data_IF_374372630571
#
_entry.id   IF_374372630571
#
_cell.length_a   1.000
_cell.length_b   1.000
_cell.length_c   1.000
_cell.angle_alpha   90.00
_cell.angle_beta   90.00
_cell.angle_gamma   90.00
#
_symmetry.space_group_name_H-M   'P 1'
#
loop_
_entity.id
_entity.type
_entity.pdbx_description
1 polymer ?
#
# COMPACT_ATOMS: atom_id res chain seq x y z
N UNK A 1 4.38 -30.72 -73.89
CA UNK A 1 4.76 -29.99 -73.97
C UNK A 1 5.12 -28.29 -72.59
N UNK A 2 5.82 -28.48 -72.37
CA UNK A 2 6.71 -27.39 -71.98
C UNK A 2 5.58 -25.99 -70.91
N UNK A 3 5.90 -25.76 -69.65
CA UNK A 3 6.51 -25.10 -69.40
C UNK A 3 6.27 -25.12 -67.89
N UNK A 4 7.61 -25.21 -66.65
CA UNK A 4 8.45 -24.63 -66.18
C UNK A 4 8.46 -23.37 -65.04
N UNK A 5 8.60 -23.61 -63.85
CA UNK A 5 9.01 -23.25 -62.69
C UNK A 5 7.93 -22.12 -61.94
N UNK A 6 7.56 -22.09 -60.70
CA UNK A 6 8.68 -21.37 -60.08
C UNK A 6 8.47 -22.13 -58.50
N UNK A 7 10.23 -21.63 -57.53
CA UNK A 7 10.08 -22.09 -56.51
C UNK A 7 9.36 -20.83 -55.89
N UNK A 8 8.38 -21.23 -54.45
CA UNK A 8 8.69 -20.40 -53.67
C UNK A 8 8.94 -21.16 -51.54
N UNK A 9 10.19 -20.74 -51.84
CA UNK A 9 10.62 -21.04 -50.04
C UNK A 9 10.11 -20.20 -49.37
N UNK A 10 8.79 -20.70 -48.54
CA UNK A 10 8.34 -20.18 -47.48
C UNK A 10 9.31 -20.61 -46.11
N UNK A 11 10.10 -19.61 -45.90
CA UNK A 11 10.86 -19.83 -44.68
C UNK A 11 9.64 -19.27 -43.61
N UNK A 12 9.60 -20.24 -42.62
CA UNK A 12 8.54 -19.50 -41.51
C UNK A 12 9.19 -19.57 -40.79
N UNK A 13 9.86 -17.96 -40.16
CA UNK A 13 10.28 -17.73 -39.27
C UNK A 13 9.16 -17.87 -38.19
N UNK A 14 8.91 -19.54 -37.29
CA UNK A 14 8.55 -19.62 -36.73
C UNK A 14 9.68 -18.44 -35.15
N UNK A 15 9.03 -17.74 -35.38
CA UNK A 15 9.29 -16.47 -34.65
C UNK A 15 8.39 -17.15 -33.07
N UNK A 16 9.50 -17.62 -32.08
CA UNK A 16 9.04 -18.28 -30.51
C UNK A 16 8.68 -16.85 -30.02
N UNK A 17 7.44 -16.44 -30.13
CA UNK A 17 6.80 -16.01 -29.03
C UNK A 17 6.93 -16.69 -27.92
N UNK A 18 7.89 -17.17 -26.94
CA UNK A 18 7.08 -17.68 -25.59
C UNK A 18 6.72 -16.69 -24.97
N UNK A 19 5.47 -17.09 -24.64
CA UNK A 19 4.86 -16.13 -23.62
C UNK A 19 5.74 -16.24 -22.61
N UNK A 20 6.14 -15.04 -21.95
CA UNK A 20 6.68 -14.47 -20.85
C UNK A 20 5.51 -14.74 -19.96
N UNK A 21 5.56 -16.38 -19.25
CA UNK A 21 5.16 -16.99 -17.94
C UNK A 21 5.69 -16.19 -17.11
N UNK A 22 4.46 -14.90 -16.91
CA UNK A 22 5.20 -13.68 -15.42
C UNK A 22 4.71 -14.87 -14.45
N UNK A 23 6.18 -15.51 -13.93
CA UNK A 23 5.89 -16.34 -12.99
C UNK A 23 5.85 -15.37 -11.35
N UNK A 24 4.42 -15.20 -10.87
CA UNK A 24 4.34 -14.69 -9.65
C UNK A 24 5.85 -15.54 -9.11
N UNK A 25 6.36 -14.35 -8.36
CA UNK A 25 7.81 -14.67 -7.94
C UNK A 25 7.06 -15.45 -6.58
N UNK A 26 7.61 -16.83 -6.59
CA UNK A 26 7.10 -17.71 -5.53
C UNK A 26 8.12 -17.38 -4.54
N UNK A 27 7.55 -16.34 -4.18
CA UNK A 27 8.37 -15.58 -2.72
C UNK A 27 8.74 -16.36 -1.81
N UNK A 28 7.83 -17.35 -1.30
CA UNK A 28 8.17 -18.53 -0.05
C UNK A 28 9.37 -19.61 -0.56
N UNK A 29 9.86 -19.65 -1.93
CA UNK A 29 10.76 -20.22 -2.30
C UNK A 29 12.62 -20.00 -2.01
N UNK A 30 13.38 -20.74 -1.98
CA UNK A 30 14.56 -20.16 -2.22
C UNK A 30 14.67 -19.35 -3.32
N UNK A 31 15.89 -18.46 -3.03
CA UNK A 31 16.56 -17.36 -2.16
C UNK A 31 15.74 -16.87 -0.67
N UNK A 32 14.04 -16.70 -1.37
CA UNK A 32 13.40 -15.43 -0.34
C UNK A 32 12.76 -16.09 0.84
N UNK A 33 12.09 -17.42 1.24
CA UNK A 33 11.31 -18.17 1.84
C UNK A 33 11.13 -16.75 2.61
N UNK A 34 10.29 -15.88 2.32
CA UNK A 34 9.74 -14.94 2.85
C UNK A 34 9.14 -15.21 4.23
N UNK A 35 8.20 -15.81 4.69
CA UNK A 35 7.66 -16.07 5.66
C UNK A 35 8.90 -16.29 6.87
N UNK A 36 10.28 -17.30 6.34
CA UNK A 36 10.58 -17.42 7.65
C UNK A 36 11.86 -16.99 7.63
N UNK A 37 12.36 -16.25 6.64
CA UNK A 37 13.83 -15.29 6.69
C UNK A 37 13.58 -14.07 7.27
N UNK A 38 14.95 -13.93 8.23
CA UNK A 38 14.48 -12.70 8.71
C UNK A 38 14.65 -11.36 7.88
N UNK A 39 13.58 -10.43 8.59
CA UNK A 39 13.66 -9.32 8.28
C UNK A 39 15.17 -8.09 8.77
N UNK A 40 15.28 -6.89 8.23
CA UNK A 40 16.17 -6.22 8.02
C UNK A 40 15.63 -4.78 8.01
N UNK A 41 14.80 -4.22 8.57
CA UNK A 41 14.14 -2.88 8.46
C UNK A 41 14.30 -1.48 9.55
N UNK A 42 13.79 -0.30 9.48
CA UNK A 42 13.64 0.07 10.39
C UNK A 42 12.89 -0.01 11.47
N UNK A 43 11.96 -1.18 11.54
CA UNK A 43 11.23 -1.72 12.67
C UNK A 43 11.78 -2.95 13.11
N UNK A 44 12.68 -3.58 12.56
CA UNK A 44 13.63 -4.13 13.65
C UNK A 44 15.02 -3.92 14.08
N UNK A 45 15.30 -3.24 13.27
CA UNK A 45 16.10 -1.97 14.36
C UNK A 45 15.90 -1.17 15.19
N UNK A 46 14.48 -0.40 15.70
CA UNK A 46 14.00 0.25 16.43
C UNK A 46 13.31 -0.92 17.88
N UNK A 47 12.05 -1.95 17.14
CA UNK A 47 12.98 -3.03 18.26
C UNK A 47 14.00 -3.49 18.95
N UNK A 48 15.32 -3.44 18.57
CA UNK A 48 16.40 -3.89 19.11
C UNK A 48 16.92 -2.73 19.98
N UNK A 49 16.39 -1.17 19.45
CA UNK A 49 16.57 -0.65 20.36
C UNK A 49 15.82 -0.51 21.65
N UNK A 50 14.61 -0.85 21.16
CA UNK A 50 13.71 -0.69 22.39
C UNK A 50 14.12 -1.88 23.40
N UNK A 51 14.59 -2.90 22.95
CA UNK A 51 14.70 -4.49 23.64
C UNK A 51 15.82 -3.76 24.28
N UNK A 52 17.10 -3.16 24.06
CA UNK A 52 18.32 -2.41 24.71
C UNK A 52 18.16 -1.25 25.64
N UNK A 53 16.68 -1.12 25.62
CA UNK A 53 16.24 0.46 26.65
C UNK A 53 16.82 1.98 26.03
N UNK A 54 17.11 1.74 24.79
CA UNK A 54 17.76 2.90 24.03
C UNK A 54 16.95 4.26 23.80
N UNK A 55 15.61 3.33 23.50
CA UNK A 55 14.24 3.87 23.14
C UNK A 55 12.92 3.66 23.88
N UNK A 56 12.47 4.80 24.18
CA UNK A 56 11.50 4.33 24.81
C UNK A 56 9.91 5.07 24.25
N UNK A 57 9.22 4.39 23.82
CA UNK A 57 7.82 4.43 23.39
C UNK A 57 6.99 4.97 24.55
N UNK A 58 6.28 6.42 24.17
CA UNK A 58 5.30 6.72 25.75
C UNK A 58 3.93 7.08 24.89
N UNK A 59 3.64 6.07 25.84
CA UNK A 59 1.73 5.87 25.65
C UNK A 59 1.22 7.16 25.93
N UNK A 60 0.17 7.52 25.44
CA UNK A 60 -0.94 8.59 25.70
C UNK A 60 -2.49 7.54 25.18
N UNK A 61 -3.21 8.60 26.73
CA UNK A 61 -4.32 7.94 26.67
C UNK A 61 -5.54 8.50 25.48
N UNK A 62 -4.79 9.80 24.41
CA UNK A 62 -5.31 9.99 23.71
C UNK A 62 -5.42 9.60 22.08
N UNK A 63 -4.06 8.78 21.60
CA UNK A 63 -2.87 8.77 20.64
C UNK A 63 -2.43 7.14 21.02
N UNK A 64 -2.54 6.36 22.24
CA UNK A 64 -1.60 5.59 22.31
C UNK A 64 0.14 5.60 22.27
N UNK A 65 0.70 5.36 21.43
CA UNK A 65 1.99 5.34 21.28
C UNK A 65 2.15 6.32 19.75
N UNK A 66 0.73 6.14 19.28
CA UNK A 66 1.40 6.97 17.91
C UNK A 66 1.94 8.11 17.65
N UNK A 67 2.13 9.20 18.59
CA UNK A 67 3.07 10.40 18.64
C UNK A 67 4.27 10.04 18.51
N UNK A 68 4.92 9.05 19.88
CA UNK A 68 6.21 8.45 20.32
C UNK A 68 6.95 7.64 18.79
N UNK A 69 5.95 6.94 18.13
CA UNK A 69 6.25 5.92 17.42
C UNK A 69 6.67 6.74 16.27
N UNK A 70 5.72 7.53 16.15
CA UNK A 70 6.26 8.73 14.68
C UNK A 70 7.47 9.39 14.71
N UNK A 71 7.69 10.06 16.09
CA UNK A 71 9.19 10.35 16.70
C UNK A 71 10.49 9.23 16.17
N UNK A 72 9.94 8.06 17.12
CA UNK A 72 10.90 7.08 16.85
C UNK A 72 11.73 6.14 15.72
N UNK A 73 10.71 6.82 14.79
CA UNK A 73 10.72 6.23 12.68
C UNK A 73 10.52 7.44 12.28
N UNK A 74 11.07 8.86 12.27
CA UNK A 74 11.00 9.63 11.85
C UNK A 74 10.36 10.08 10.90
N UNK A 75 8.87 9.67 10.89
CA UNK A 75 7.77 9.56 10.02
C UNK A 75 6.85 11.63 10.59
N UNK A 76 7.14 12.32 9.16
CA UNK A 76 6.87 13.44 9.35
C UNK A 76 4.91 13.29 9.75
N UNK A 77 4.36 14.46 10.77
CA UNK A 77 2.98 14.72 10.74
C UNK A 77 2.36 14.81 9.34
N UNK A 78 3.15 15.82 8.65
CA UNK A 78 2.63 16.39 7.65
C UNK A 78 2.20 15.39 6.67
N UNK A 79 2.80 14.26 6.42
CA UNK A 79 2.52 13.17 5.59
C UNK A 79 1.31 12.38 5.77
N UNK A 80 0.55 13.23 6.92
CA UNK A 80 -0.62 12.17 7.30
C UNK A 80 -2.13 12.52 6.16
N UNK A 81 -2.57 11.33 5.79
CA UNK A 81 -3.50 11.01 4.89
C UNK A 81 -4.83 10.06 5.68
N UNK A 82 -6.09 10.58 5.35
CA UNK A 82 -7.26 10.05 5.96
C UNK A 82 -8.28 9.15 5.24
N UNK A 83 -8.28 8.24 5.59
CA UNK A 83 -9.28 6.47 4.52
C UNK A 83 -10.34 7.03 5.96
N UNK A 84 -11.71 6.61 4.89
CA UNK A 84 -13.08 6.48 5.85
C UNK A 84 -13.85 5.62 5.33
N UNK A 85 -13.12 4.59 3.75
CA UNK A 85 -13.45 4.15 3.46
C UNK A 85 -13.03 2.71 4.24
N UNK A 86 -13.88 1.72 4.40
CA UNK A 86 -14.14 0.23 5.41
C UNK A 86 -13.10 -0.76 4.65
N UNK A 87 -12.24 -0.77 3.97
CA UNK A 87 -11.18 -1.43 3.06
C UNK A 87 -9.38 -1.90 4.21
N UNK A 88 -9.52 -1.73 5.43
CA UNK A 88 -8.27 -2.19 6.28
C UNK A 88 -8.85 -3.23 7.19
N UNK A 89 -7.84 -3.64 7.51
CA UNK A 89 -7.34 -4.59 9.05
C UNK A 89 -8.84 -4.41 9.83
N UNK A 90 -9.00 -3.33 10.06
CA UNK A 90 -9.66 -2.85 11.24
C UNK A 90 -10.75 -1.75 10.90
N UNK A 91 -11.30 -2.30 9.75
CA UNK A 91 -12.41 -1.86 8.81
C UNK A 91 -13.74 -1.47 10.13
N UNK A 92 -13.66 -2.29 11.58
CA UNK A 92 -15.12 -1.94 12.02
C UNK A 92 -15.05 -0.71 12.49
N UNK A 93 -13.96 -0.11 13.09
CA UNK A 93 -13.64 1.23 13.12
C UNK A 93 -13.56 2.40 12.76
N UNK A 94 -13.38 2.23 11.39
CA UNK A 94 -13.26 3.03 10.46
C UNK A 94 -14.47 3.24 9.89
N UNK A 95 -14.93 4.80 9.53
CA UNK A 95 -15.88 5.21 8.48
C UNK A 95 -15.62 7.03 8.79
N UNK A 96 -16.55 7.47 7.94
CA UNK A 96 -16.50 8.84 7.71
C UNK A 96 -16.79 9.83 8.99
N UNK A 97 -16.91 9.31 9.99
CA UNK A 97 -16.61 10.18 11.36
C UNK A 97 -15.56 9.34 11.79
N UNK A 98 -14.92 8.14 11.70
CA UNK A 98 -13.97 8.28 11.88
C UNK A 98 -13.17 7.43 11.33
N UNK A 99 -12.40 8.37 10.36
CA UNK A 99 -11.50 8.10 9.59
C UNK A 99 -9.94 7.29 9.93
N UNK A 100 -9.63 6.42 9.01
CA UNK A 100 -7.95 5.71 9.46
C UNK A 100 -7.06 6.98 9.11
N UNK A 101 -5.93 7.23 9.74
CA UNK A 101 -5.05 7.97 9.53
C UNK A 101 -3.90 7.23 8.89
N UNK A 102 -3.27 7.50 8.00
CA UNK A 102 -2.18 6.78 7.52
C UNK A 102 -0.75 8.00 7.44
N UNK A 103 0.27 7.81 7.94
CA UNK A 103 1.53 8.20 7.87
C UNK A 103 2.68 7.78 7.20
N UNK A 104 3.68 8.54 6.82
CA UNK A 104 4.75 7.30 5.76
C UNK A 104 5.92 8.64 6.12
N UNK A 105 6.96 7.72 5.74
CA UNK A 105 7.94 8.49 4.96
C UNK A 105 8.43 7.28 4.20
N UNK A 106 9.75 7.40 3.61
CA UNK A 106 10.28 6.84 3.09
C UNK A 106 10.65 5.28 3.04
N UNK A 107 10.40 4.73 4.16
CA UNK A 107 11.12 3.71 4.69
C UNK A 107 9.89 2.73 5.39
N UNK A 108 9.26 3.51 6.20
CA UNK A 108 7.80 3.04 6.46
C UNK A 108 6.95 3.60 6.65
N UNK A 109 5.21 3.03 6.61
CA UNK A 109 3.81 3.45 6.30
C UNK A 109 3.36 2.98 8.00
N UNK A 110 2.58 4.20 8.45
CA UNK A 110 1.90 3.47 9.83
C UNK A 110 0.14 4.02 9.57
N UNK A 111 -0.36 3.06 9.84
CA UNK A 111 -2.05 2.90 10.30
C UNK A 111 -2.56 3.74 11.55
N UNK A 112 -2.93 4.06 11.90
CA UNK A 112 -3.85 4.53 13.43
C UNK A 112 -5.36 4.67 12.75
N UNK A 113 -6.08 4.00 13.74
CA UNK A 113 -7.89 3.96 13.77
C UNK A 113 -7.68 4.51 15.13
N UNK A 114 -8.88 5.49 15.46
CA UNK A 114 -9.16 6.01 16.37
C UNK A 114 -9.98 4.69 17.43
N UNK A 115 -8.99 4.89 18.77
CA UNK A 115 -9.60 3.39 19.49
C UNK A 115 -9.16 2.57 19.13
N UNK A 116 -8.53 2.30 18.19
CA UNK A 116 -7.87 0.92 17.33
C UNK A 116 -7.16 0.37 18.62
N UNK A 117 -7.23 -1.58 18.08
CA UNK A 117 -6.18 -2.27 19.49
C UNK A 117 -5.02 -2.18 18.76
N UNK A 118 -4.30 -2.07 17.75
CA UNK A 118 -3.10 -1.70 16.55
C UNK A 118 -3.05 -1.14 16.24
N UNK A 119 -1.91 -0.30 16.07
CA UNK A 119 -0.89 0.89 15.18
C UNK A 119 -0.55 -0.82 13.83
N UNK A 120 -1.26 -0.10 12.64
CA UNK A 120 -0.89 -0.91 11.55
C UNK A 120 0.54 -0.67 11.01
N UNK A 121 1.49 -1.55 10.17
CA UNK A 121 2.69 -1.28 10.17
C UNK A 121 3.27 -1.97 9.02
N UNK A 122 3.46 -1.04 8.26
CA UNK A 122 4.43 -1.50 7.17
C UNK A 122 5.52 -1.07 6.76
N UNK A 123 6.81 -1.84 6.75
CA UNK A 123 8.07 -1.51 6.44
C UNK A 123 8.65 -1.86 5.22
N UNK A 124 9.45 -1.18 4.24
CA UNK A 124 10.38 -1.25 3.37
C UNK A 124 11.09 -2.44 3.95
N UNK A 125 11.99 -3.45 3.00
CA UNK A 125 13.23 -3.88 3.63
C UNK A 125 13.96 -4.89 2.11
N UNK A 126 15.46 -4.43 2.61
CA UNK A 126 16.24 -4.82 1.15
C UNK A 126 16.04 -5.77 0.63
N UNK A 127 15.11 -6.81 1.22
CA UNK A 127 15.35 -8.66 1.37
C UNK A 127 14.07 -9.12 0.44
N UNK A 128 13.40 -8.89 1.46
CA UNK A 128 12.16 -9.39 2.10
C UNK A 128 10.97 -8.04 0.88
N UNK A 129 11.56 -7.16 0.50
CA UNK A 129 10.73 -5.95 -0.20
C UNK A 129 9.94 -5.48 0.89
N UNK A 130 8.63 -5.52 1.25
CA UNK A 130 7.38 -5.04 1.92
C UNK A 130 7.37 -6.05 3.04
N UNK A 131 7.42 -5.69 4.49
CA UNK A 131 6.87 -6.56 5.91
C UNK A 131 6.21 -5.85 6.46
N UNK A 132 5.45 -6.81 6.74
CA UNK A 132 3.86 -6.07 7.63
C UNK A 132 3.93 -6.59 9.36
N UNK A 133 3.73 -5.59 10.11
CA UNK A 133 3.72 -5.20 11.35
C UNK A 133 2.64 -4.87 12.33
N UNK A 134 1.82 -5.09 13.36
CA UNK A 134 1.27 -4.85 14.90
C UNK A 134 2.08 -4.61 15.69
N UNK A 135 1.81 -3.17 16.14
CA UNK A 135 1.99 -2.55 17.89
C UNK A 135 0.53 -2.59 18.87
N UNK A 136 0.52 -3.64 19.56
CA UNK A 136 -0.52 -3.35 20.41
C UNK A 136 -0.42 -2.00 21.08
N UNK A 137 -1.63 -1.27 21.20
CA UNK A 137 -2.28 -0.10 21.29
C UNK A 137 -2.66 -0.17 23.17
N UNK A 138 -2.01 -0.97 23.93
CA UNK A 138 -2.12 -1.49 25.67
C UNK A 138 -0.85 -0.53 26.21
N UNK A 139 -0.78 -0.21 27.19
CA UNK A 139 0.17 0.43 27.48
C UNK A 139 1.29 -0.83 28.08
N UNK A 140 2.36 -0.54 27.53
CA UNK A 140 3.43 -1.81 28.44
C UNK A 140 4.80 -1.07 28.56
N UNK A 141 6.00 -1.82 29.37
CA UNK A 141 7.18 -1.01 29.59
C UNK A 141 8.21 -1.50 28.50
N UNK A 142 7.67 -2.53 27.43
CA UNK A 142 8.53 -2.51 26.29
C UNK A 142 7.36 -3.02 25.84
N UNK A 143 6.52 -2.07 24.11
CA UNK A 143 6.16 -2.40 23.50
C UNK A 143 6.86 -3.62 22.18
N UNK A 144 5.98 -4.48 21.40
CA UNK A 144 6.91 -5.36 20.91
C UNK A 144 6.03 -5.41 19.71
N UNK A 145 6.45 -5.51 18.45
CA UNK A 145 6.31 -5.33 17.48
C UNK A 145 6.44 -7.07 16.39
N UNK A 146 4.94 -6.83 16.08
CA UNK A 146 4.25 -8.50 15.78
C UNK A 146 4.12 -9.02 14.46
N UNK A 147 5.44 -9.29 13.52
CA UNK A 147 5.32 -9.65 12.24
C UNK A 147 4.12 -10.82 12.00
N UNK A 148 3.56 -9.81 10.87
CA UNK A 148 2.34 -10.58 10.34
C UNK A 148 2.86 -11.06 8.63
N UNK A 149 2.55 -12.39 8.63
CA UNK A 149 3.22 -13.26 8.01
C UNK A 149 2.10 -13.76 7.54
N UNK A 150 0.74 -13.68 7.23
CA UNK A 150 -0.45 -14.36 6.62
C UNK A 150 -1.58 -13.26 6.35
N UNK A 151 -1.80 -12.69 7.22
CA UNK A 151 -3.23 -12.26 7.57
C UNK A 151 -3.17 -10.68 6.62
N UNK A 152 -1.90 -9.97 6.44
CA UNK A 152 -1.91 -8.82 5.87
C UNK A 152 -1.34 -9.28 4.14
N UNK A 153 -0.71 -10.51 3.99
CA UNK A 153 -0.31 -11.33 2.51
C UNK A 153 -1.45 -11.44 1.76
N UNK A 154 -2.88 -11.85 2.47
CA UNK A 154 -4.08 -12.29 1.78
C UNK A 154 -4.77 -11.18 0.49
N UNK A 155 -4.06 -9.73 1.07
CA UNK A 155 -3.98 -8.22 0.01
C UNK A 155 -3.36 -7.97 -0.62
N UNK A 156 -2.21 -8.14 0.34
CA UNK A 156 -0.74 -7.14 0.40
C UNK A 156 -0.03 -8.29 -0.83
N UNK A 157 -0.26 -9.31 -1.34
CA UNK A 157 0.60 -10.03 -2.09
C UNK A 157 -0.30 -10.71 -2.91
N UNK A 158 -1.14 -10.23 -3.71
CA UNK A 158 -2.10 -10.40 -4.79
C UNK A 158 -1.92 -9.77 -5.97
N UNK A 159 -2.40 -10.28 -6.93
CA UNK A 159 -2.46 -9.40 -8.18
C UNK A 159 -2.39 -7.69 -7.89
N UNK A 160 -2.90 -7.41 -7.08
CA UNK A 160 -3.15 -6.07 -7.39
C UNK A 160 -1.60 -5.37 -7.12
N UNK A 161 -0.79 -6.44 -5.98
CA UNK A 161 0.91 -6.08 -5.95
C UNK A 161 1.82 -6.43 -7.18
N UNK A 162 1.11 -7.26 -7.92
CA UNK A 162 2.21 -7.64 -9.21
C UNK A 162 2.57 -9.07 -8.50
N UNK A 163 1.62 -9.86 -7.51
CA UNK A 163 2.42 -10.77 -7.27
C UNK A 163 2.97 -11.28 -5.92
N UNK A 164 3.48 -9.87 -5.30
CA UNK A 164 4.37 -9.95 -4.71
C UNK A 164 4.30 -8.88 -3.27
N UNK A 165 4.42 -9.29 -1.96
CA UNK A 165 4.22 -7.90 -1.23
C UNK A 165 5.16 -7.03 -0.89
N UNK A 166 3.39 -6.53 -0.94
CA UNK A 166 3.31 -4.64 -1.26
C UNK A 166 2.46 -3.64 -0.92
N UNK A 167 2.41 -2.40 -1.37
CA UNK A 167 1.51 -1.55 -0.63
C UNK A 167 0.67 -1.14 -1.59
N UNK A 168 -0.72 -1.23 -1.22
CA UNK A 168 -1.83 -0.73 -2.06
C UNK A 168 -2.58 0.54 -1.18
N UNK A 169 -3.03 1.38 -2.52
CA UNK A 169 -3.77 2.80 -2.29
C UNK A 169 -5.22 2.47 -2.96
N UNK A 170 -6.46 2.88 -2.84
CA UNK A 170 -7.25 2.04 -3.52
C UNK A 170 -8.54 2.62 -3.47
N UNK A 171 -9.27 3.75 -4.61
CA UNK A 171 -9.93 4.14 -4.63
C UNK A 171 -11.37 4.01 -4.93
N UNK A 172 -12.74 3.66 -3.98
CA UNK A 172 -13.61 3.04 -4.10
C UNK A 172 -15.38 3.80 -4.76
N UNK A 173 -16.39 3.41 -4.41
CA UNK A 173 -17.63 4.52 -4.06
C UNK A 173 -17.81 4.38 -3.11
N UNK A 174 -17.46 4.75 -1.71
CA UNK A 174 -17.70 4.30 -0.74
C UNK A 174 -19.55 4.73 -0.37
N UNK A 175 -20.32 4.12 0.41
CA UNK A 175 -21.53 4.79 1.03
C UNK A 175 -21.75 5.98 1.92
N UNK A 176 -22.96 5.99 2.43
CA UNK A 176 -22.71 6.60 4.10
C UNK A 176 -22.52 5.93 5.10
N UNK A 177 -22.16 4.93 5.55
CA UNK A 177 -21.32 3.73 6.09
C UNK A 177 -19.91 3.97 6.01
N UNK A 178 -19.59 4.28 4.77
CA UNK A 178 -18.35 3.70 4.19
C UNK A 178 -17.61 2.25 3.65
N UNK A 179 -18.92 2.08 3.13
CA UNK A 179 -18.66 0.77 2.86
C UNK A 179 -18.50 0.58 1.27
N UNK A 180 -18.23 0.30 0.99
CA UNK A 180 -17.50 0.08 -0.49
C UNK A 180 -18.87 -0.45 -1.30
N UNK A 181 -19.39 0.15 -2.54
CA UNK A 181 -20.72 -0.11 -3.42
C UNK A 181 -20.00 -0.80 -4.12
N UNK A 182 -19.86 -2.09 -4.42
CA UNK A 182 -18.97 -3.21 -5.11
C UNK A 182 -19.39 -2.94 -6.54
N UNK A 183 -21.32 -2.88 -6.53
CA UNK A 183 -21.33 -2.71 -8.35
C UNK A 183 -20.83 -2.18 -8.86
N UNK A 184 -20.58 -0.53 -8.52
CA UNK A 184 -19.94 0.58 -8.70
C UNK A 184 -18.44 0.25 -9.58
N UNK A 185 -17.90 -1.00 -8.88
CA UNK A 185 -16.35 -1.27 -9.23
C UNK A 185 -15.36 -0.23 -8.03
N UNK A 186 -14.17 -0.40 -8.04
CA UNK A 186 -12.78 0.10 -7.14
C UNK A 186 -11.52 0.39 -8.34
N UNK A 187 -11.29 1.09 -8.26
CA UNK A 187 -10.09 1.15 -8.82
C UNK A 187 -8.68 1.20 -8.10
N UNK A 188 -7.77 1.05 -8.64
CA UNK A 188 -6.34 0.70 -7.70
C UNK A 188 -6.05 2.19 -8.00
N UNK A 189 -4.95 2.42 -7.65
CA UNK A 189 -4.39 3.85 -7.72
C UNK A 189 -3.26 4.11 -7.33
N UNK A 190 -2.15 4.72 -7.99
CA UNK A 190 -0.87 5.02 -8.63
C UNK A 190 -0.55 5.80 -9.14
N UNK A 191 0.45 6.51 -9.69
CA UNK A 191 0.92 7.58 -9.71
C UNK A 191 0.62 8.45 -11.57
N UNK A 192 0.31 6.49 -11.88
CA UNK A 192 -0.09 6.51 -13.70
C UNK A 192 -1.51 6.64 -13.61
N UNK A 193 -2.27 6.61 -12.30
CA UNK A 193 -3.96 6.83 -12.41
C UNK A 193 -4.45 8.25 -12.81
N UNK A 194 -5.13 7.96 -13.86
CA UNK A 194 -6.25 9.47 -14.26
C UNK A 194 -6.73 9.75 -12.28
N UNK A 195 -6.60 11.36 -12.25
CA UNK A 195 -6.98 12.05 -10.92
C UNK A 195 -8.25 11.68 -10.89
N UNK A 196 -9.11 11.73 -12.10
CA UNK A 196 -10.53 11.51 -11.58
C UNK A 196 -11.03 10.27 -11.25
N UNK A 197 -10.47 9.09 -11.00
CA UNK A 197 -10.44 7.87 -10.56
C UNK A 197 -9.74 8.08 -9.18
N UNK A 198 -8.81 9.11 -9.04
CA UNK A 198 -8.19 8.62 -7.70
C UNK A 198 -8.81 9.34 -6.32
N UNK A 199 -8.73 8.66 -4.88
CA UNK A 199 -9.34 8.66 -3.73
C UNK A 199 -10.41 8.92 -3.08
N UNK A 200 -11.07 8.13 -3.71
CA UNK A 200 -12.53 7.23 -3.25
C UNK A 200 -12.78 6.83 -1.93
N UNK A 201 -13.56 7.39 -0.68
CA UNK A 201 -12.92 6.89 -0.13
C UNK A 201 -12.12 7.52 0.82
N UNK A 202 -11.36 8.73 0.78
CA UNK A 202 -10.46 9.12 1.06
C UNK A 202 -11.09 10.62 1.14
N UNK A 203 -10.22 11.22 2.41
CA UNK A 203 -10.55 12.92 2.33
C UNK A 203 -9.66 13.44 1.80
N UNK A 204 -9.75 14.94 1.02
CA UNK A 204 -8.77 15.67 0.63
C UNK A 204 -8.67 17.06 0.82
N UNK A 205 -7.70 17.31 1.29
CA UNK A 205 -7.49 18.99 1.35
C UNK A 205 -6.76 19.30 0.63
N UNK A 206 -6.63 20.65 0.16
CA UNK A 206 -5.63 21.42 -0.96
C UNK A 206 -6.63 21.97 -1.87
N UNK A 207 -6.27 23.09 -2.66
CA UNK A 207 -6.77 23.53 -3.85
C UNK A 207 -5.95 22.94 -4.98
N UNK A 208 -6.58 22.42 -6.11
CA UNK A 208 -5.67 22.36 -7.18
C UNK A 208 -6.42 22.35 -8.49
N UNK A 209 -7.53 23.55 -8.96
CA UNK A 209 -7.66 24.18 -9.53
C UNK A 209 -9.10 23.42 -10.10
N UNK A 210 -9.33 22.87 -11.58
CA UNK A 210 -10.44 22.48 -12.17
C UNK A 210 -10.24 20.96 -12.01
N UNK A 211 -9.24 20.24 -11.66
CA UNK A 211 -9.00 19.01 -11.38
C UNK A 211 -9.79 18.32 -10.96
N UNK A 212 -10.61 17.11 -11.22
CA UNK A 212 -11.31 16.52 -10.76
C UNK A 212 -11.06 14.96 -9.97
N UNK A 213 -11.34 14.43 -8.46
CA UNK A 213 -11.05 13.66 -8.23
C UNK A 213 -12.63 12.71 -7.52
N UNK A 214 -12.31 11.89 -6.62
CA UNK A 214 -13.27 10.87 -5.87
C UNK A 214 -13.19 11.37 -4.49
N UNK A 215 -12.08 11.76 -3.96
CA UNK A 215 -11.72 12.19 -3.21
C UNK A 215 -13.06 13.07 -2.24
N UNK A 216 -12.95 12.95 -0.53
CA UNK A 216 -14.08 14.04 -0.11
C UNK A 216 -15.85 13.48 -0.24
N UNK A 217 -16.30 12.37 -1.47
CA UNK A 217 -17.18 11.69 -1.85
C UNK A 217 -17.99 10.92 -0.95
N UNK A 218 -19.36 11.09 -0.40
CA UNK A 218 -19.98 9.78 -0.12
C UNK A 218 -20.84 9.80 -0.94
N UNK A 219 -20.83 8.51 -1.59
CA UNK A 219 -22.17 8.19 -2.41
C UNK A 219 -23.64 7.92 -1.88
N UNK A 220 -24.36 8.86 -1.96
CA UNK A 220 -25.51 8.84 -1.85
C UNK A 220 -26.76 8.19 -2.17
N UNK A 221 -26.67 8.03 -4.12
CA UNK A 221 -27.72 7.19 -5.00
C UNK A 221 -26.74 6.46 -5.81
N UNK A 222 -26.60 5.36 -6.17
CA UNK A 222 -25.95 5.00 -7.12
C UNK A 222 -26.31 5.62 -8.65
N UNK A 223 -27.13 6.05 -8.82
CA UNK A 223 -27.11 7.09 -10.05
C UNK A 223 -26.40 8.33 -10.43
N UNK A 224 -26.06 8.68 -8.64
CA UNK A 224 -25.02 10.30 -8.65
C UNK A 224 -23.74 10.08 -9.18
N UNK A 225 -23.70 8.39 -8.60
CA UNK A 225 -22.22 7.76 -8.96
C UNK A 225 -21.92 7.43 -10.67
N UNK A 226 -22.73 6.83 -11.36
CA UNK A 226 -22.77 6.79 -12.58
C UNK A 226 -22.56 7.81 -13.20
N UNK A 227 -22.80 9.44 -13.04
CA UNK A 227 -22.81 11.08 -13.45
C UNK A 227 -21.68 11.35 -13.22
N UNK A 228 -20.78 10.65 -12.26
CA UNK A 228 -19.32 11.05 -11.90
C UNK A 228 -18.63 11.96 -11.47
N UNK A 229 -19.73 12.79 -10.74
CA UNK A 229 -19.76 14.12 -10.88
C UNK A 229 -19.12 14.57 -9.31
N UNK A 230 -18.33 14.39 -8.73
CA UNK A 230 -18.23 15.05 -7.70
C UNK A 230 -17.96 16.06 -7.42
N UNK A 231 -18.62 17.02 -7.72
CA UNK A 231 -18.71 18.52 -7.73
C UNK A 231 -18.25 18.91 -6.52
N UNK A 232 -18.64 18.53 -5.68
CA UNK A 232 -19.11 18.79 -3.97
C UNK A 232 -17.59 18.69 -3.31
N UNK A 233 -17.04 17.55 -3.83
CA UNK A 233 -15.52 17.09 -2.89
C UNK A 233 -14.72 17.75 -3.07
N UNK A 234 -14.15 18.50 -4.16
CA UNK A 234 -13.11 19.22 -5.01
C UNK A 234 -12.68 20.62 -3.55
N UNK A 235 -11.64 21.00 -4.08
CA UNK A 235 -10.95 22.45 -3.18
C UNK A 235 -11.35 22.48 -2.21
N UNK A 236 -11.38 21.67 -1.02
CA UNK A 236 -11.76 21.24 0.48
C UNK A 236 -10.56 21.72 0.91
N UNK A 237 -10.18 22.86 1.73
CA UNK A 237 -9.31 23.25 2.77
C UNK A 237 -9.74 22.77 4.44
N UNK A 238 -11.07 21.98 4.89
CA UNK A 238 -11.21 22.44 5.99
C UNK A 238 -12.07 20.80 6.28
N UNK A 239 -12.00 20.17 7.05
CA UNK A 239 -12.46 18.63 7.28
C UNK A 239 -13.05 18.70 8.41
N UNK A 240 -13.41 19.91 9.10
CA UNK A 240 -13.98 20.14 10.08
C UNK A 240 -15.68 19.90 10.06
N UNK A 241 -16.45 20.05 8.60
CA UNK A 241 -17.76 19.86 8.55
C UNK A 241 -17.60 17.96 8.36
N UNK A 242 -17.03 17.35 8.09
CA UNK A 242 -16.86 15.85 8.06
C UNK A 242 -16.64 14.85 9.30
N UNK A 243 -15.95 15.46 10.00
CA UNK A 243 -15.74 14.79 11.56
C UNK A 243 -14.85 15.89 12.47
N UNK A 244 -14.44 15.06 13.80
CA UNK A 244 -13.71 16.05 14.67
C UNK A 244 -12.19 15.56 14.73
N UNK A 245 -12.08 16.52 14.08
CA UNK A 245 -10.11 16.90 13.32
C UNK A 245 -9.45 16.64 14.78
N UNK A 246 -9.76 17.22 15.17
CA UNK A 246 -8.90 17.58 17.24
C UNK A 246 -8.62 16.18 17.54
N UNK A 247 -9.16 14.62 16.69
CA UNK A 247 -9.13 13.57 17.53
C UNK A 247 -7.48 13.07 16.21
N UNK A 248 -6.79 13.74 15.68
CA UNK A 248 -5.75 13.44 14.57
C UNK A 248 -4.72 14.77 14.89
N UNK A 249 -3.37 14.02 14.48
CA UNK A 249 -2.45 14.57 14.90
C UNK A 249 -2.30 16.26 14.34
N UNK A 250 -2.83 16.03 12.98
CA UNK A 250 -3.10 17.06 11.97
C UNK A 250 -4.34 17.29 11.72
N UNK A 251 -5.07 18.47 11.30
CA UNK A 251 -6.57 18.36 10.37
C UNK A 251 -6.90 18.31 9.48
N UNK A 252 -5.42 18.14 8.60
CA UNK A 252 -5.50 18.00 7.13
C UNK A 252 -5.01 16.01 6.64
N UNK A 253 -5.42 16.67 5.20
CA UNK A 253 -5.53 14.94 4.23
C UNK A 253 -4.69 15.42 3.50
N UNK A 254 -3.64 16.18 3.04
CA UNK A 254 -2.97 17.18 2.01
C UNK A 254 -3.74 16.47 0.88
N UNK A 255 -3.50 17.13 -0.47
CA UNK A 255 -3.44 16.40 -1.81
C UNK A 255 -2.48 15.94 -2.40
N UNK A 256 -1.16 16.82 -1.59
CA UNK A 256 0.56 16.32 -1.99
C UNK A 256 0.83 15.85 -1.20
N UNK A 257 0.45 15.07 -0.22
CA UNK A 257 0.78 13.79 0.51
C UNK A 257 -0.06 13.03 0.02
N UNK A 258 -0.75 12.68 -0.59
CA UNK A 258 -1.33 11.74 -1.15
C UNK A 258 -0.78 11.53 -2.39
N UNK A 259 -0.34 12.85 -3.27
CA UNK A 259 0.44 12.07 -4.31
C UNK A 259 1.67 11.46 -4.14
N UNK A 260 2.51 12.06 -3.39
CA UNK A 260 3.64 11.26 -2.85
C UNK A 260 3.48 9.82 -2.16
N UNK A 261 2.60 9.85 -1.17
CA UNK A 261 2.06 8.34 -1.27
C UNK A 261 1.71 7.82 -2.21
N UNK A 262 1.20 7.90 -3.46
CA UNK A 262 0.81 6.81 -4.47
C UNK A 262 1.89 6.55 -5.41
N UNK A 263 3.18 7.69 -5.74
CA UNK A 263 3.93 7.80 -6.05
C UNK A 263 4.94 6.63 -5.51
N UNK A 264 5.02 6.87 -3.94
CA UNK A 264 6.17 6.24 -3.35
C UNK A 264 5.63 4.51 -3.30
N UNK A 265 4.32 4.20 -2.36
CA UNK A 265 3.82 2.70 -2.93
C UNK A 265 3.98 2.51 -4.18
N UNK A 266 4.05 2.67 -5.16
CA UNK A 266 3.82 1.93 -7.03
C UNK A 266 5.56 2.04 -7.00
N UNK A 267 6.52 3.34 -6.24
CA UNK A 267 7.70 2.72 -6.64
C UNK A 267 8.19 1.76 -5.77
N UNK A 268 8.05 1.29 -5.04
CA UNK A 268 8.10 0.27 -3.56
C UNK A 268 7.92 -1.04 -4.25
N UNK A 269 6.28 -0.87 -4.88
CA UNK A 269 5.96 -2.45 -5.52
C UNK A 269 7.18 -2.80 -6.46
N UNK A 270 7.41 -1.93 -7.70
CA UNK A 270 8.61 -2.38 -8.58
C UNK A 270 9.59 -2.45 -8.59
N UNK A 271 9.97 -2.03 -7.25
CA UNK A 271 11.23 -1.88 -6.71
C UNK A 271 11.51 -3.72 -5.88
N UNK A 272 10.68 -3.91 -5.41
CA UNK A 272 10.33 -5.26 -5.00
C UNK A 272 10.28 -6.34 -5.81
N UNK A 273 9.63 -6.17 -6.55
CA UNK A 273 9.19 -7.04 -7.63
C UNK A 273 10.38 -7.18 -8.42
N UNK A 274 11.09 -6.16 -8.83
CA UNK A 274 12.90 -6.09 -9.41
C UNK A 274 13.64 -7.00 -8.44
N UNK A 275 13.84 -6.74 -7.35
CA UNK A 275 14.53 -7.01 -6.35
C UNK A 275 14.07 -9.04 -6.16
N UNK A 276 12.91 -9.38 -5.94
CA UNK A 276 12.33 -10.83 -5.66
C UNK A 276 12.77 -11.31 -6.99
N UNK A 277 12.67 -11.02 -8.12
CA UNK A 277 12.81 -11.73 -9.79
C UNK A 277 14.04 -12.10 -9.93
N UNK A 278 15.07 -10.50 -9.37
CA UNK A 278 16.75 -10.36 -9.61
C UNK A 278 17.37 -11.77 -8.72
N UNK A 279 16.50 -12.04 -7.67
CA UNK A 279 16.97 -12.85 -6.76
C UNK A 279 16.68 -14.70 -6.54
N UNK A 280 15.45 -14.69 -7.37
CA UNK A 280 15.40 -16.19 -7.79
C UNK A 280 16.49 -16.02 -9.45
N UNK A 281 16.36 -15.21 -10.23
CA UNK A 281 16.75 -15.78 -11.23
C UNK A 281 18.40 -16.09 -11.38
N UNK A 282 19.12 -15.49 -10.00
CA UNK A 282 20.58 -15.59 -9.64
C UNK A 282 20.90 -16.99 -9.16
N UNK A 283 19.82 -17.38 -8.03
CA UNK A 283 19.82 -18.12 -7.25
C UNK A 283 19.11 -19.30 -8.34
N UNK A 284 18.70 -19.25 -9.53
CA UNK A 284 18.49 -20.58 -10.80
C UNK A 284 19.60 -20.98 -11.73
N UNK A 285 19.92 -19.69 -11.74
CA UNK A 285 21.50 -19.74 -12.60
C UNK A 285 22.65 -20.38 -11.74
N UNK A 286 23.13 -20.10 -10.52
CA UNK A 286 23.65 -21.07 -9.66
C UNK A 286 23.22 -21.91 -9.38
N UNK A 287 21.81 -23.05 -9.38
CA UNK A 287 21.70 -24.11 -9.14
C UNK A 287 22.04 -24.72 -10.77
N UNK A 288 21.50 -24.27 -11.51
CA UNK A 288 21.99 -24.67 -12.91
C UNK A 288 23.39 -24.71 -13.63
N UNK A 289 24.49 -24.01 -13.14
CA UNK A 289 26.23 -23.75 -12.83
C UNK A 289 26.47 -24.88 -12.36
N UNK A 290 25.78 -24.91 -10.86
CA UNK A 290 26.45 -26.58 -10.03
C UNK A 290 25.73 -27.64 -11.02
N UNK A 291 24.73 -27.65 -11.27
CA UNK A 291 23.92 -29.21 -11.53
C UNK A 291 25.04 -29.58 -13.13
N UNK A 292 25.37 -28.18 -13.85
CA UNK A 292 25.98 -28.31 -14.73
C UNK A 292 27.55 -28.83 -15.02
N UNK A 293 28.52 -28.88 -13.22
CA UNK A 293 29.73 -28.39 -13.54
C UNK A 293 30.85 -27.33 -13.73
N UNK A 294 29.70 -26.57 -13.72
CA UNK A 294 30.21 -25.01 -14.34
C UNK A 294 30.78 -24.00 -13.52
#
# INVERSE_FOLDING_TARGET
>A
MRHLRWLAALAASWGCWLPAWGQNADFEREPISYRTAPADNVVTALQSRLDRGEVRLKWSEEHGYLPSLLEALGVPKSSQVLVFSKTSLQRERIGPKTPRAIYFNDDVYIGYCLGGEVMEVSAVDPQLGTVFYTLDQVPEEKPRFFRQRDNCLSCHASSATGGVPGHLVRSVFPDRRGLPILSLGSYRTDHTSPLEERWGGWYVTGRHGRLMHMGNWIVENKQEAELSANQKGQNITDLRPFFTVGRYLTPHSDIVALLVLEHQVECHNRLTKALLETRLALHYEQTLNRELEE
#
